data_IF_887011081989
#
_entry.id   IF_887011081989
#
_cell.length_a   1.000
_cell.length_b   1.000
_cell.length_c   1.000
_cell.angle_alpha   90.00
_cell.angle_beta   90.00
_cell.angle_gamma   90.00
#
_symmetry.space_group_name_H-M   'P 1'
#
loop_
_entity.id
_entity.type
_entity.pdbx_description
1 polymer ?
#
# COMPACT_ATOMS: atom_id res chain seq x y z
N UNK A 1 19.60 14.75 7.20
CA UNK A 1 20.25 13.40 6.95
C UNK A 1 21.61 13.35 6.88
N UNK A 2 22.10 12.41 7.68
CA UNK A 2 24.25 13.04 7.70
C UNK A 2 24.37 11.89 6.66
N UNK A 3 24.22 10.71 6.56
CA UNK A 3 24.30 9.95 5.56
C UNK A 3 23.28 8.98 5.41
N UNK A 4 23.62 8.09 3.77
CA UNK A 4 22.83 7.28 3.17
C UNK A 4 21.83 6.74 3.88
N UNK A 5 22.33 6.24 5.17
CA UNK A 5 21.25 4.82 5.53
C UNK A 5 20.49 5.84 6.35
N UNK A 6 20.99 7.20 6.81
CA UNK A 6 19.44 7.88 7.72
C UNK A 6 18.47 7.92 6.50
N UNK A 7 18.33 8.43 5.18
CA UNK A 7 17.80 8.08 4.33
C UNK A 7 16.98 7.26 3.80
N UNK A 8 18.32 6.04 3.44
CA UNK A 8 17.11 5.23 3.35
C UNK A 8 15.87 4.63 4.43
N UNK A 9 16.69 4.44 6.12
CA UNK A 9 15.73 4.47 6.65
C UNK A 9 14.18 5.33 7.13
N UNK A 10 14.20 6.59 6.37
CA UNK A 10 13.51 7.71 6.74
C UNK A 10 12.58 6.79 5.40
N UNK A 11 13.16 7.05 4.41
CA UNK A 11 12.27 6.67 3.00
C UNK A 11 11.30 5.12 3.14
N UNK A 12 12.33 4.37 3.36
CA UNK A 12 11.35 3.15 4.35
C UNK A 12 10.53 3.19 4.86
N UNK A 13 10.70 3.66 6.35
CA UNK A 13 9.55 4.70 7.10
C UNK A 13 8.00 5.11 6.73
N UNK A 14 8.60 6.11 5.71
CA UNK A 14 7.53 6.97 5.12
C UNK A 14 6.51 6.06 4.05
N UNK A 15 7.35 5.07 3.24
CA UNK A 15 6.67 4.04 2.38
C UNK A 15 5.54 3.17 3.10
N UNK A 16 6.26 2.19 4.38
CA UNK A 16 5.46 1.57 5.50
C UNK A 16 4.37 2.74 5.61
N UNK A 17 4.01 3.72 6.83
CA UNK A 17 3.61 4.42 6.67
C UNK A 17 2.30 4.81 5.78
N UNK A 18 2.95 4.73 4.45
CA UNK A 18 2.43 5.53 2.96
C UNK A 18 1.34 4.26 2.73
N UNK A 19 1.67 2.78 2.75
CA UNK A 19 0.95 1.77 2.22
C UNK A 19 0.24 0.82 3.51
N UNK A 20 0.94 1.00 4.14
CA UNK A 20 0.31 0.43 5.35
C UNK A 20 -1.00 0.81 6.74
N UNK A 21 -0.75 2.16 6.35
CA UNK A 21 -1.28 3.06 7.61
C UNK A 21 -2.24 4.17 6.86
N UNK A 22 -1.82 5.23 6.08
CA UNK A 22 -2.34 6.42 5.52
C UNK A 22 -3.45 5.83 4.84
N UNK A 23 -4.58 6.57 5.54
CA UNK A 23 -6.00 6.26 4.78
C UNK A 23 -6.42 7.21 3.24
N UNK A 24 -6.86 6.86 2.44
CA UNK A 24 -7.29 7.43 1.55
C UNK A 24 -8.45 7.55 1.23
N UNK A 25 -9.28 9.40 1.17
CA UNK A 25 -10.48 9.13 0.99
C UNK A 25 -11.21 8.52 -0.30
N UNK A 26 -10.15 8.65 -1.60
CA UNK A 26 -10.52 8.00 -2.55
C UNK A 26 -10.54 6.75 -2.87
N UNK A 27 -10.25 5.53 -1.95
CA UNK A 27 -10.38 4.50 -1.86
C UNK A 27 -11.10 4.19 -0.87
N UNK A 28 -11.62 5.17 -0.28
CA UNK A 28 -12.49 5.00 1.24
C UNK A 28 -12.53 4.49 2.12
N UNK A 29 -11.53 5.69 2.65
CA UNK A 29 -10.38 5.59 4.03
C UNK A 29 -10.25 4.25 4.35
N UNK A 30 -9.55 3.48 3.56
CA UNK A 30 -8.53 1.94 3.80
C UNK A 30 -6.92 2.25 3.21
N UNK A 31 -6.08 1.68 3.83
CA UNK A 31 -4.83 1.95 3.28
C UNK A 31 -4.92 1.30 1.64
N UNK A 32 -3.76 1.83 0.94
CA UNK A 32 -3.19 1.14 -0.34
C UNK A 32 -3.38 -0.58 -0.45
N UNK A 33 -2.17 -0.50 0.70
CA UNK A 33 -2.25 -2.30 0.58
C UNK A 33 -3.31 -3.05 0.75
N UNK A 34 -4.31 -2.35 1.67
CA UNK A 34 -5.93 -2.94 1.72
C UNK A 34 -6.99 -3.20 0.11
N UNK A 35 -6.69 -1.63 -0.60
CA UNK A 35 -7.16 -1.58 -1.64
C UNK A 35 -6.66 -2.88 -2.59
N UNK A 36 -5.34 -2.55 -3.09
CA UNK A 36 -4.67 -3.46 -3.67
C UNK A 36 -5.28 -4.84 -3.64
N UNK A 37 -4.95 -5.66 -2.73
CA UNK A 37 -5.35 -6.77 -1.94
C UNK A 37 -6.43 -7.04 -2.54
N UNK A 38 -7.71 -5.88 -2.17
CA UNK A 38 -9.06 -6.47 -2.61
C UNK A 38 -9.72 -6.39 -3.97
N UNK A 39 -8.36 -5.59 -4.97
CA UNK A 39 -8.47 -5.90 -6.28
C UNK A 39 -7.60 -6.64 -7.01
N UNK A 40 -6.21 -7.31 -6.71
CA UNK A 40 -6.31 -8.39 -7.00
C UNK A 40 -7.56 -10.24 -6.61
N UNK A 41 -7.46 -9.93 -5.46
CA UNK A 41 -8.76 -10.74 -4.80
C UNK A 41 -10.33 -10.68 -6.04
N UNK A 42 -10.64 -9.45 -6.14
CA UNK A 42 -11.59 -9.68 -7.26
C UNK A 42 -10.98 -10.23 -8.79
N UNK A 43 -9.90 -9.59 -9.24
CA UNK A 43 -9.56 -10.17 -10.39
C UNK A 43 -9.39 -12.23 -10.90
N UNK A 44 -9.03 -12.41 -9.62
CA UNK A 44 -8.34 -14.20 -9.31
C UNK A 44 -10.29 -14.96 -9.45
N UNK A 45 -10.58 -13.59 -8.93
CA UNK A 45 -11.82 -14.55 -8.75
C UNK A 45 -13.35 -14.28 -10.36
N UNK A 46 -12.67 -13.25 -10.83
CA UNK A 46 -13.09 -13.39 -12.22
C UNK A 46 -12.27 -14.17 -12.86
N UNK A 47 -11.36 -14.41 -12.77
CA UNK A 47 -10.45 -15.69 -13.52
C UNK A 47 -11.15 -17.28 -13.11
N UNK A 48 -12.06 -17.09 -11.83
CA UNK A 48 -12.63 -18.21 -11.54
C UNK A 48 -13.72 -18.61 -12.21
N UNK A 49 -14.39 -17.39 -12.31
CA UNK A 49 -15.67 -17.44 -12.83
C UNK A 49 -15.55 -17.70 -14.38
N UNK A 50 -15.43 -17.20 -15.37
CA UNK A 50 -14.91 -17.27 -16.85
C UNK A 50 -14.66 -19.23 -16.91
#
# INVERSE_FOLDING_TARGET
WKNRTEVELATLTWVDWYNNRRLLERLGHIPPAEAEKAYYASIGNNDLAA
#
